data_IF_954860232238
#
_entry.id   IF_954860232238
#
_cell.length_a   1.000
_cell.length_b   1.000
_cell.length_c   1.000
_cell.angle_alpha   90.00
_cell.angle_beta   90.00
_cell.angle_gamma   90.00
#
_symmetry.space_group_name_H-M   'P 1'
#
loop_
_entity.id
_entity.type
_entity.pdbx_description
1 polymer ?
#
# COMPACT_ATOMS: atom_id res chain seq x y z
N UNK A 1 20.90 -29.38 -34.16
CA UNK A 1 19.62 -28.99 -32.89
C UNK A 1 20.39 -27.83 -31.91
N UNK A 2 21.08 -27.07 -31.66
CA UNK A 2 21.60 -26.16 -30.77
C UNK A 2 20.28 -25.97 -29.77
N UNK A 3 20.85 -26.63 -28.27
CA UNK A 3 19.75 -26.14 -27.67
C UNK A 3 20.50 -24.80 -26.49
N UNK A 4 18.99 -23.84 -26.86
CA UNK A 4 19.52 -22.54 -26.19
C UNK A 4 18.91 -22.62 -24.61
N UNK A 5 20.12 -22.54 -23.66
CA UNK A 5 19.63 -22.39 -22.20
C UNK A 5 20.00 -21.27 -21.73
N UNK A 6 18.96 -20.23 -21.92
CA UNK A 6 18.77 -18.81 -21.64
C UNK A 6 19.16 -19.18 -20.08
N UNK A 7 20.25 -18.22 -19.61
CA UNK A 7 20.43 -18.10 -18.22
C UNK A 7 19.55 -17.15 -17.42
N UNK A 8 18.90 -17.52 -16.37
CA UNK A 8 17.80 -16.75 -15.63
C UNK A 8 19.02 -15.88 -14.52
N UNK A 9 18.92 -14.72 -15.01
CA UNK A 9 19.43 -13.97 -14.06
C UNK A 9 18.69 -13.02 -12.91
N UNK A 10 19.73 -13.26 -11.56
CA UNK A 10 19.28 -12.80 -10.62
C UNK A 10 17.73 -12.13 -10.44
N UNK A 11 17.30 -12.76 -9.18
CA UNK A 11 16.13 -12.45 -8.33
C UNK A 11 17.21 -11.78 -7.28
N UNK A 12 17.11 -10.80 -7.93
CA UNK A 12 17.21 -9.36 -6.04
C UNK A 12 17.35 -10.15 -5.10
N UNK A 13 17.40 -10.51 -4.01
CA UNK A 13 17.17 -11.26 -2.64
C UNK A 13 16.94 -9.82 -1.61
N UNK A 14 16.13 -9.41 -1.62
CA UNK A 14 15.74 -7.85 -0.77
C UNK A 14 16.33 -8.10 0.76
N UNK A 15 17.49 -7.66 0.94
CA UNK A 15 17.79 -7.47 2.35
C UNK A 15 17.04 -7.00 2.90
N UNK A 16 17.18 -7.46 4.30
CA UNK A 16 16.36 -6.73 5.83
C UNK A 16 17.07 -5.55 5.77
N UNK A 17 17.02 -4.12 4.87
CA UNK A 17 17.33 -3.27 5.37
C UNK A 17 16.94 -2.81 6.82
N UNK A 18 17.89 -2.92 8.18
CA UNK A 18 17.54 -2.42 9.39
C UNK A 18 16.90 -1.08 9.46
N UNK A 19 15.61 -0.69 10.14
CA UNK A 19 15.23 0.53 9.95
C UNK A 19 15.67 1.17 10.84
N UNK A 20 15.54 2.73 10.03
CA UNK A 20 16.88 3.81 11.03
C UNK A 20 15.64 3.72 12.33
N UNK A 21 17.10 3.60 13.24
CA UNK A 21 16.94 3.39 14.46
C UNK A 21 15.61 4.93 14.92
N UNK A 22 15.68 5.60 14.30
CA UNK A 22 14.89 7.10 14.64
C UNK A 22 13.21 7.81 13.71
N UNK A 23 13.47 6.56 13.14
CA UNK A 23 11.73 6.17 12.09
C UNK A 23 10.78 6.71 12.89
N UNK A 24 10.29 5.63 14.50
CA UNK A 24 9.84 6.61 15.10
C UNK A 24 9.98 6.44 16.65
N UNK A 25 10.45 7.83 17.06
CA UNK A 25 11.14 7.97 18.57
C UNK A 25 9.83 7.74 19.49
N UNK A 26 10.74 8.48 20.41
CA UNK A 26 9.46 7.57 21.73
C UNK A 26 8.44 8.62 22.18
N UNK A 27 8.79 10.13 21.79
CA UNK A 27 7.95 11.28 21.71
C UNK A 27 6.68 11.03 20.77
N UNK A 28 6.99 10.71 19.52
CA UNK A 28 6.30 10.67 18.46
C UNK A 28 4.96 9.49 18.77
N UNK A 29 5.84 7.88 19.52
CA UNK A 29 4.86 7.19 19.82
C UNK A 29 3.63 7.79 20.93
N UNK A 30 4.38 8.25 22.01
CA UNK A 30 3.60 9.02 23.01
C UNK A 30 2.07 9.86 22.26
N UNK A 31 2.84 10.60 21.44
CA UNK A 31 1.89 11.53 20.75
C UNK A 31 0.89 10.50 19.75
N UNK A 32 1.23 9.75 19.28
CA UNK A 32 0.10 9.14 18.77
C UNK A 32 -0.67 8.24 19.29
N UNK A 33 -0.07 7.76 20.43
CA UNK A 33 -0.69 6.67 21.49
C UNK A 33 -1.85 7.77 22.22
N UNK A 34 -1.27 9.46 22.32
CA UNK A 34 -2.03 10.32 23.70
C UNK A 34 -3.05 10.87 22.21
N UNK A 35 -2.77 11.06 20.91
CA UNK A 35 -4.47 11.18 20.02
C UNK A 35 -4.98 10.14 19.79
N UNK A 36 -5.26 8.68 19.89
CA UNK A 36 -5.74 7.78 19.69
C UNK A 36 -7.10 7.42 21.00
N UNK A 37 -6.21 7.31 22.00
CA UNK A 37 -7.16 7.68 23.41
C UNK A 37 -7.77 8.42 23.40
N UNK A 38 -7.21 9.79 22.97
CA UNK A 38 -8.31 10.93 22.65
C UNK A 38 -9.04 10.68 21.64
N UNK A 39 -8.79 10.43 20.78
CA UNK A 39 -9.97 9.91 19.86
C UNK A 39 -10.89 8.67 19.62
N UNK A 40 -10.51 7.96 21.03
CA UNK A 40 -11.38 6.75 21.63
C UNK A 40 -10.93 5.20 20.60
N UNK A 41 -10.07 5.28 20.10
CA UNK A 41 -9.54 4.57 19.33
C UNK A 41 -8.58 3.11 20.00
N UNK A 42 -9.17 1.96 19.77
CA UNK A 42 -8.47 0.82 20.48
C UNK A 42 -6.96 0.68 19.99
N UNK A 43 -5.99 0.42 21.28
CA UNK A 43 -4.99 0.09 20.95
C UNK A 43 -4.21 -1.59 20.20
N UNK A 44 -5.49 -2.00 20.11
CA UNK A 44 -5.32 -3.49 19.73
C UNK A 44 -7.05 -3.88 19.29
N UNK A 45 -6.78 -4.53 18.59
CA UNK A 45 -8.53 -5.36 17.60
C UNK A 45 -8.62 -4.46 16.14
N UNK A 46 -9.87 -4.89 15.57
CA UNK A 46 -10.45 -4.66 14.23
C UNK A 46 -10.38 -2.73 14.02
N UNK A 47 -10.29 -2.50 13.74
CA UNK A 47 -10.20 -0.75 13.78
C UNK A 47 -9.65 0.04 14.65
N UNK A 48 -8.55 -0.76 15.09
CA UNK A 48 -7.32 0.05 16.23
C UNK A 48 -6.17 0.87 15.24
N UNK A 49 -5.75 1.15 16.03
CA UNK A 49 -4.51 2.42 15.53
C UNK A 49 -3.55 2.01 14.89
N UNK A 50 -2.86 0.55 14.84
CA UNK A 50 -2.12 -0.31 14.06
C UNK A 50 -2.75 -0.54 12.22
N UNK A 51 -4.17 -0.14 12.59
CA UNK A 51 -4.92 -0.58 11.02
C UNK A 51 -4.90 0.58 10.49
N UNK A 52 -5.40 1.98 11.45
CA UNK A 52 -5.49 3.20 10.48
C UNK A 52 -4.29 3.70 9.83
N UNK A 53 -2.62 3.40 10.50
CA UNK A 53 -1.54 3.28 10.02
C UNK A 53 -1.49 2.90 9.55
N UNK A 54 -0.95 1.65 9.55
CA UNK A 54 -1.20 0.62 8.03
C UNK A 54 -2.08 1.13 6.84
N UNK A 55 -3.35 1.81 7.09
CA UNK A 55 -3.93 2.43 5.98
C UNK A 55 -3.66 3.62 5.36
N UNK A 56 -3.05 4.06 6.33
CA UNK A 56 -2.52 5.69 6.13
C UNK A 56 -1.56 5.99 5.37
N UNK A 57 -0.33 4.91 5.85
CA UNK A 57 0.74 4.69 5.22
C UNK A 57 1.23 4.04 3.81
N UNK A 58 -0.19 2.97 3.54
CA UNK A 58 -0.28 2.42 1.86
C UNK A 58 -0.77 3.47 0.97
N UNK A 59 -1.93 4.47 1.61
CA UNK A 59 -2.60 5.36 0.87
C UNK A 59 -1.25 6.38 0.49
N UNK A 60 -0.59 7.17 1.44
CA UNK A 60 0.41 8.00 1.54
C UNK A 60 1.37 7.63 0.07
N UNK A 61 2.17 6.09 0.12
CA UNK A 61 2.53 5.26 -1.03
C UNK A 61 1.90 5.37 -1.85
N UNK A 62 0.74 5.34 -2.41
CA UNK A 62 0.05 5.53 -3.47
C UNK A 62 -0.24 6.54 -4.34
N UNK A 63 -0.17 7.82 -3.12
CA UNK A 63 -0.66 8.84 -4.23
C UNK A 63 1.34 9.25 -4.19
N UNK A 64 1.99 9.16 -3.77
CA UNK A 64 3.27 8.63 -3.91
C UNK A 64 3.90 8.59 -5.56
N UNK A 65 3.17 7.26 -5.59
CA UNK A 65 3.37 6.23 -6.99
C UNK A 65 2.50 7.04 -8.46
N UNK A 66 1.80 7.72 -7.66
CA UNK A 66 0.54 8.37 -8.85
C UNK A 66 1.16 9.81 -9.42
N UNK A 67 1.75 10.70 -8.23
CA UNK A 67 2.84 11.88 -8.48
C UNK A 67 4.34 11.37 -9.84
N UNK A 68 4.73 10.67 -8.61
CA UNK A 68 5.04 9.64 -9.63
C UNK A 68 5.35 9.71 -11.39
N UNK A 69 4.24 8.56 -11.49
CA UNK A 69 3.46 8.56 -12.33
C UNK A 69 3.43 9.84 -13.81
N UNK A 70 2.64 10.76 -13.22
CA UNK A 70 2.17 12.07 -13.63
C UNK A 70 3.35 12.84 -13.77
N UNK A 71 4.49 13.08 -12.89
CA UNK A 71 5.35 13.85 -12.91
C UNK A 71 4.91 15.35 -12.21
N UNK A 72 3.82 15.37 -10.84
CA UNK A 72 3.33 16.40 -10.92
C UNK A 72 2.64 16.54 -9.62
N UNK A 73 2.28 17.38 -8.24
CA UNK A 73 1.43 17.39 -7.26
C UNK A 73 0.53 17.28 -7.75
N UNK A 74 -0.49 17.03 -6.65
CA UNK A 74 -2.20 16.98 -6.21
C UNK A 74 -2.28 18.48 -6.29
N UNK A 75 -2.98 19.06 -7.08
CA UNK A 75 -3.49 20.71 -7.63
C UNK A 75 -2.17 21.42 -7.83
N UNK A 76 -1.71 20.78 -8.62
CA UNK A 76 -0.41 21.35 -8.86
C UNK A 76 -0.56 22.24 -10.28
N UNK A 77 -0.64 23.60 -10.91
CA UNK A 77 -0.70 24.07 -12.38
C UNK A 77 -0.20 23.39 -13.11
N UNK A 78 0.73 22.51 -12.91
CA UNK A 78 1.56 21.37 -14.04
C UNK A 78 0.74 20.94 -14.79
N UNK A 79 -0.01 20.29 -14.10
CA UNK A 79 -1.13 19.43 -14.52
C UNK A 79 -2.58 19.89 -15.32
N UNK A 80 -2.05 21.53 -15.25
CA UNK A 80 -3.49 21.88 -16.24
C UNK A 80 -3.10 21.59 -17.43
N UNK A 81 -3.24 21.01 -18.02
CA UNK A 81 -3.63 20.83 -20.14
C UNK A 81 -2.14 19.71 -19.96
N UNK A 82 -1.70 18.92 -18.88
CA UNK A 82 -1.01 17.75 -19.47
C UNK A 82 -1.28 16.61 -20.09
N UNK A 83 -2.91 16.51 -20.49
CA UNK A 83 -3.54 15.58 -21.19
C UNK A 83 -4.08 14.41 -20.36
N UNK A 84 -3.59 13.95 -19.19
CA UNK A 84 -3.28 13.09 -18.12
C UNK A 84 -3.56 13.59 -17.06
N UNK A 85 -5.05 13.39 -16.29
CA UNK A 85 -4.83 14.09 -14.51
C UNK A 85 -5.26 13.34 -13.78
N UNK A 86 -5.52 13.37 -12.52
CA UNK A 86 -5.69 12.60 -11.40
C UNK A 86 -7.39 12.47 -11.62
N UNK A 87 -7.88 11.47 -11.23
CA UNK A 87 -9.40 11.34 -11.65
C UNK A 87 -9.99 10.25 -10.44
N UNK A 88 -9.82 11.25 -9.26
CA UNK A 88 -10.33 10.50 -8.15
C UNK A 88 -9.52 9.56 -7.30
N UNK A 89 -10.53 8.99 -6.49
CA UNK A 89 -10.33 7.93 -5.73
C UNK A 89 -10.99 6.58 -5.90
N UNK A 90 -10.75 5.45 -5.66
CA UNK A 90 -11.51 4.28 -6.01
C UNK A 90 -11.51 3.39 -4.27
N UNK A 91 -12.67 2.75 -3.82
CA UNK A 91 -11.72 2.30 -2.35
C UNK A 91 -11.28 0.66 -2.71
N UNK A 92 -10.68 0.31 -1.55
CA UNK A 92 -10.42 -1.36 -2.10
C UNK A 92 -9.97 -1.78 -0.54
N UNK A 93 -10.33 -2.93 -0.38
CA UNK A 93 -10.53 -3.63 0.88
C UNK A 93 -8.80 -4.61 0.54
N UNK A 94 -8.06 -4.44 1.48
CA UNK A 94 -6.61 -5.36 1.13
C UNK A 94 -6.81 -5.85 2.55
N UNK A 95 -6.09 -7.40 2.57
CA UNK A 95 -6.05 -8.07 3.47
C UNK A 95 -4.60 -8.17 4.38
N UNK A 96 -4.01 -7.53 4.98
CA UNK A 96 -3.16 -7.78 5.81
C UNK A 96 -2.93 -8.27 7.20
N UNK A 97 -2.00 -8.57 8.11
CA UNK A 97 -2.09 -9.52 9.21
C UNK A 97 -2.52 -8.63 10.32
N UNK A 98 -2.49 -7.35 9.80
CA UNK A 98 -3.27 -6.46 11.20
C UNK A 98 -4.92 -6.81 11.45
N UNK A 99 -5.44 -7.23 9.97
CA UNK A 99 -7.08 -7.40 9.93
C UNK A 99 -7.01 -6.68 8.25
N UNK A 100 -8.43 -6.80 7.93
CA UNK A 100 -9.07 -6.02 6.82
C UNK A 100 -8.97 -4.45 6.43
N UNK A 101 -7.96 -4.29 5.77
CA UNK A 101 -7.90 -2.74 5.64
C UNK A 101 -8.67 -2.32 4.42
N UNK A 102 -9.04 -1.07 4.80
CA UNK A 102 -9.93 -0.47 3.57
C UNK A 102 -9.00 1.09 3.22
N UNK A 103 -8.32 0.82 1.96
CA UNK A 103 -7.73 1.96 1.52
C UNK A 103 -8.38 2.75 0.06
N UNK A 104 -7.81 3.94 0.30
CA UNK A 104 -8.67 4.68 -1.29
C UNK A 104 -7.28 4.76 -2.33
N UNK A 105 -7.86 3.88 -3.33
CA UNK A 105 -6.60 4.12 -4.40
C UNK A 105 -6.84 5.04 -5.45
N UNK A 106 -5.63 5.77 -5.85
CA UNK A 106 -6.08 6.80 -6.54
C UNK A 106 -5.82 6.06 -8.08
N UNK A 107 -6.04 7.12 -8.98
CA UNK A 107 -6.52 6.82 -10.60
C UNK A 107 -6.00 8.21 -11.17
N UNK A 108 -5.82 7.75 -12.64
CA UNK A 108 -5.90 8.54 -13.41
C UNK A 108 -6.47 9.12 -14.39
N UNK A 109 -6.86 9.74 -15.50
CA UNK A 109 -8.00 9.70 -16.65
C UNK A 109 -8.11 8.72 -17.67
N UNK A 110 -6.93 8.69 -17.45
CA UNK A 110 -6.31 7.63 -19.00
C UNK A 110 -6.49 6.25 -18.57
N UNK A 111 -6.46 6.06 -17.14
CA UNK A 111 -6.30 4.47 -16.97
C UNK A 111 -5.13 4.33 -17.53
N UNK A 112 -3.69 4.31 -17.48
CA UNK A 112 -2.32 3.95 -17.57
C UNK A 112 -1.46 3.85 -16.13
N UNK A 113 -2.08 4.25 -15.33
CA UNK A 113 -1.70 4.14 -14.15
C UNK A 113 -1.68 3.28 -13.45
N UNK A 114 -0.67 2.05 -12.99
CA UNK A 114 -0.67 0.97 -12.16
C UNK A 114 0.55 0.68 -11.24
N UNK A 115 -0.22 0.43 -10.21
CA UNK A 115 0.23 1.08 -8.67
C UNK A 115 1.24 -0.52 -8.51
N UNK A 116 2.09 -0.22 -8.04
CA UNK A 116 3.17 -1.24 -7.85
C UNK A 116 2.85 -1.74 -5.78
N UNK A 117 2.80 -1.20 -5.14
CA UNK A 117 2.43 -1.22 -3.87
C UNK A 117 1.13 -2.30 -3.58
N UNK A 118 0.06 -2.05 -4.48
CA UNK A 118 -0.85 -2.60 -4.46
C UNK A 118 -1.71 -2.96 -5.61
N UNK A 119 -0.95 -3.96 -6.52
CA UNK A 119 -1.16 -4.26 -7.78
C UNK A 119 -2.93 -4.54 -7.88
N UNK A 120 -2.77 -4.31 -9.51
CA UNK A 120 -4.31 -4.68 -9.83
C UNK A 120 -4.95 -5.56 -9.59
N UNK A 121 -6.03 -6.17 -8.70
CA UNK A 121 -6.88 -7.04 -8.17
C UNK A 121 -6.06 -8.07 -7.36
N UNK A 122 -4.94 -7.40 -6.97
CA UNK A 122 -4.49 -7.77 -5.42
C UNK A 122 -5.48 -7.38 -4.46
N UNK A 123 -5.61 -8.81 -3.43
CA UNK A 123 -6.63 -8.61 -2.33
C UNK A 123 -6.06 -8.70 -1.41
N UNK A 124 -4.66 -9.05 -1.26
CA UNK A 124 -3.52 -9.94 0.32
C UNK A 124 -2.28 -8.72 -0.08
N UNK A 125 -1.66 -8.63 1.00
CA UNK A 125 -0.64 -7.85 1.07
C UNK A 125 0.02 -8.67 2.11
N UNK A 126 1.07 -9.95 1.75
CA UNK A 126 2.02 -10.58 2.62
C UNK A 126 2.87 -11.64 1.66
N UNK A 127 3.67 -11.79 2.08
CA UNK A 127 5.14 -12.29 1.48
C UNK A 127 4.74 -13.83 2.40
N UNK A 128 3.79 -14.44 2.82
CA UNK A 128 3.61 -15.62 3.22
C UNK A 128 2.44 -16.24 2.92
N UNK A 129 2.28 -16.34 1.51
CA UNK A 129 0.91 -17.38 0.46
C UNK A 129 1.00 -17.97 0.21
N UNK A 130 2.45 -19.04 0.06
CA UNK A 130 2.82 -19.72 -0.51
C UNK A 130 2.46 -21.40 0.47
N UNK A 131 1.60 -21.12 1.16
CA UNK A 131 1.32 -22.41 2.41
C UNK A 131 -0.01 -22.15 2.88
N UNK A 132 -0.70 -21.05 2.67
CA UNK A 132 -2.20 -21.04 3.05
C UNK A 132 -3.56 -20.73 1.94
N UNK A 133 -3.03 -21.55 0.94
CA UNK A 133 -4.81 -22.20 -0.19
C UNK A 133 -5.62 -22.51 0.97
N UNK A 134 -6.17 -21.93 1.85
CA UNK A 134 -7.56 -22.46 2.25
C UNK A 134 -8.89 -22.46 1.08
N UNK A 135 -8.94 -23.33 0.78
CA UNK A 135 -10.42 -23.80 0.45
C UNK A 135 -11.24 -23.40 1.62
N UNK A 136 -12.19 -22.24 1.42
CA UNK A 136 -13.24 -22.09 2.31
C UNK A 136 -14.25 -21.86 1.23
N UNK A 137 -15.42 -22.64 1.72
CA UNK A 137 -16.33 -23.07 1.23
C UNK A 137 -17.42 -21.80 1.46
N UNK A 138 -18.29 -21.44 0.43
CA UNK A 138 -19.18 -20.30 0.27
C UNK A 138 -20.37 -20.92 1.32
N UNK A 139 -20.75 -20.02 2.06
CA UNK A 139 -22.20 -20.20 3.20
C UNK A 139 -22.88 -19.75 2.06
N UNK A 140 -24.01 -20.67 1.99
CA UNK A 140 -25.49 -20.89 1.40
C UNK A 140 -26.25 -19.10 1.52
#
# INVERSE_FOLDING_TARGET
MSDVTVSVEAVEEVRPVEPPADLLDDQLIAQLVDRARAGGLQLTGEGGLPQQLTRRVLESALEGEITDHLGYEKHDPAGAGSGNSRNGVRPKTVLTEVGPVEIEVPRDREGSFEPQIVKKRQRRLTGVDERWCCRCPRPA
#
